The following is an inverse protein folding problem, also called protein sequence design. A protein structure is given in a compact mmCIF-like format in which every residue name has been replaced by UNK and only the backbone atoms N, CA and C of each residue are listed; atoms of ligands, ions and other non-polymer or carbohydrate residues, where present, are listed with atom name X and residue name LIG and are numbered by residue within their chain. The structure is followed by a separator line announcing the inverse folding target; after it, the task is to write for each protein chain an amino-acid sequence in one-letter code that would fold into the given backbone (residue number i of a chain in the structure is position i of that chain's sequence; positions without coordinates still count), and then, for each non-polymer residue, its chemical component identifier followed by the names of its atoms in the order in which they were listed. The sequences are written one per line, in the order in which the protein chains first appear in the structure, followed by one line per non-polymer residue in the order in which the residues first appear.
data_IF_028914180549
#
_entry.id   IF_028914180549
#
_cell.length_a   1.000
_cell.length_b   1.000
_cell.length_c   1.000
_cell.angle_alpha   90.00
_cell.angle_beta   90.00
_cell.angle_gamma   90.00
#
_symmetry.space_group_name_H-M   'P 1'
#
loop_
_entity.id
_entity.type
_entity.pdbx_description
1 polymer ?
#
# COMPACT_ATOMS: atom_id res chain seq x y z
N UNK A 1 6.77 -58.18 16.38
CA UNK A 1 7.81 -57.37 15.66
C UNK A 1 7.00 -55.94 15.38
N UNK A 2 6.87 -54.69 15.27
CA UNK A 2 5.80 -54.12 15.18
C UNK A 2 6.14 -52.41 15.29
N UNK A 3 7.03 -51.68 14.67
CA UNK A 3 8.31 -50.50 15.18
C UNK A 3 7.05 -49.17 14.67
N UNK A 4 6.92 -48.67 16.07
CA UNK A 4 5.91 -47.36 16.04
C UNK A 4 6.30 -46.05 15.50
N UNK A 5 6.70 -46.02 14.16
CA UNK A 5 7.22 -44.54 13.88
C UNK A 5 6.98 -43.52 14.24
N UNK A 6 7.68 -43.28 15.25
CA UNK A 6 7.60 -41.64 15.91
C UNK A 6 7.54 -40.63 14.74
N UNK A 7 6.27 -39.67 14.84
CA UNK A 7 5.88 -38.72 14.67
C UNK A 7 7.00 -37.44 14.87
N UNK A 8 7.69 -37.09 14.11
CA UNK A 8 8.49 -36.39 14.62
C UNK A 8 7.83 -35.07 14.32
N UNK A 9 7.06 -34.18 15.49
CA UNK A 9 6.67 -32.98 15.76
C UNK A 9 7.58 -31.59 15.03
N UNK A 10 7.78 -31.43 13.84
CA UNK A 10 8.40 -30.33 13.53
C UNK A 10 7.88 -28.99 14.31
N UNK A 11 8.68 -28.79 15.02
CA UNK A 11 8.11 -27.58 15.75
C UNK A 11 8.81 -26.24 14.83
N UNK A 12 7.51 -25.67 14.89
CA UNK A 12 8.02 -24.32 13.44
C UNK A 12 9.25 -23.41 14.76
N UNK A 13 10.25 -23.33 14.27
CA UNK A 13 11.13 -22.54 14.41
C UNK A 13 10.81 -21.44 14.19
N UNK A 14 10.45 -20.09 15.11
CA UNK A 14 9.88 -18.82 15.66
C UNK A 14 11.19 -18.42 14.90
N UNK A 15 10.75 -17.45 13.58
CA UNK A 15 11.89 -16.83 13.35
C UNK A 15 12.48 -15.17 14.31
N UNK A 16 13.84 -15.43 14.28
CA UNK A 16 14.24 -14.03 15.15
C UNK A 16 13.46 -13.37 15.47
N UNK A 17 13.12 -12.30 16.59
CA UNK A 17 12.87 -11.24 16.49
C UNK A 17 14.05 -10.32 16.14
N UNK A 18 13.21 -8.88 15.92
CA UNK A 18 13.97 -7.63 14.51
C UNK A 18 15.15 -7.62 15.54
N UNK A 19 15.02 -7.44 16.84
CA UNK A 19 16.45 -6.80 17.63
C UNK A 19 17.36 -7.89 17.95
N UNK A 20 16.89 -9.42 17.98
CA UNK A 20 17.66 -10.56 18.10
C UNK A 20 18.19 -10.38 16.54
N UNK A 21 18.01 -10.07 15.86
CA UNK A 21 18.86 -10.45 14.52
C UNK A 21 19.23 -9.07 14.35
N UNK A 22 19.05 -7.27 14.95
CA UNK A 22 20.16 -6.50 14.63
C UNK A 22 21.37 -6.82 15.48
N UNK A 23 20.97 -7.30 16.93
CA UNK A 23 22.25 -7.63 17.90
C UNK A 23 23.34 -8.64 17.11
N UNK A 24 22.86 -9.93 16.37
CA UNK A 24 23.45 -10.89 15.52
C UNK A 24 24.99 -9.98 14.44
N UNK A 25 23.89 -9.31 13.95
CA UNK A 25 24.48 -8.52 12.97
C UNK A 25 25.68 -7.54 13.50
N UNK A 26 25.13 -6.77 14.76
CA UNK A 26 26.36 -5.74 14.73
C UNK A 26 27.56 -6.66 15.41
N UNK A 27 27.28 -8.26 15.70
CA UNK A 27 28.22 -9.06 16.35
C UNK A 27 29.04 -9.71 14.95
N UNK A 28 29.02 -9.05 13.61
CA UNK A 28 29.11 -9.62 12.54
C UNK A 28 29.17 -10.19 11.97
N UNK A 29 27.53 -10.66 12.10
CA UNK A 29 26.74 -11.89 11.26
C UNK A 29 25.60 -11.21 10.24
N UNK A 30 26.62 -10.53 9.06
CA UNK A 30 26.21 -10.09 8.27
C UNK A 30 25.28 -10.50 7.52
N UNK A 31 24.76 -11.72 7.32
CA UNK A 31 23.93 -12.34 6.53
C UNK A 31 22.68 -12.38 7.05
N UNK A 32 22.73 -12.36 7.93
CA UNK A 32 21.24 -12.23 9.01
C UNK A 32 20.72 -10.54 8.52
N UNK A 33 21.32 -10.11 8.52
CA UNK A 33 20.66 -8.76 7.49
C UNK A 33 19.46 -9.19 6.29
N UNK A 34 19.71 -9.93 5.68
CA UNK A 34 18.46 -10.60 4.58
C UNK A 34 17.51 -10.94 5.26
N UNK A 35 17.42 -11.54 6.82
CA UNK A 35 16.23 -11.61 7.33
C UNK A 35 15.55 -10.19 7.54
N UNK A 36 15.68 -9.19 7.70
CA UNK A 36 15.30 -8.10 8.22
C UNK A 36 14.86 -7.32 6.45
N UNK A 37 15.69 -7.55 6.24
CA UNK A 37 15.42 -6.87 4.61
C UNK A 37 14.22 -7.75 3.95
N UNK A 38 14.49 -8.92 3.80
CA UNK A 38 13.19 -9.95 3.58
C UNK A 38 11.73 -9.34 4.32
N UNK A 39 11.69 -9.57 5.39
CA UNK A 39 10.75 -8.87 6.55
C UNK A 39 9.92 -7.41 5.95
N UNK A 40 10.95 -6.94 6.22
CA UNK A 40 10.27 -4.98 6.06
C UNK A 40 10.28 -4.74 4.52
N UNK A 41 10.83 -5.56 3.55
CA UNK A 41 10.70 -4.97 1.88
C UNK A 41 9.23 -4.37 1.79
N UNK A 42 8.30 -5.17 1.69
CA UNK A 42 7.01 -4.61 0.80
C UNK A 42 6.18 -3.55 1.76
N UNK A 43 6.84 -2.80 3.38
CA UNK A 43 6.59 -1.63 4.15
C UNK A 43 7.64 -0.47 3.51
N UNK A 44 8.55 -0.71 3.06
CA UNK A 44 9.78 0.11 2.51
C UNK A 44 9.35 0.14 1.16
N UNK A 45 9.04 -0.84 0.51
CA UNK A 45 8.65 -0.33 -0.56
C UNK A 45 6.91 0.97 -0.92
N UNK A 46 6.31 0.42 0.12
CA UNK A 46 5.31 1.25 0.07
C UNK A 46 5.20 2.37 0.67
N UNK A 47 5.96 2.65 1.33
CA UNK A 47 6.78 4.09 2.14
C UNK A 47 7.02 5.00 1.21
N UNK A 48 7.96 4.15 0.16
CA UNK A 48 8.82 5.15 -0.81
C UNK A 48 7.86 5.30 -2.19
N UNK A 49 7.16 4.09 -2.41
CA UNK A 49 6.50 4.19 -3.46
C UNK A 49 5.17 5.46 -3.15
N UNK A 50 4.60 6.11 -1.48
CA UNK A 50 4.23 7.15 -1.41
C UNK A 50 4.93 8.16 -2.10
N UNK A 51 6.18 8.54 -2.18
CA UNK A 51 6.86 9.65 -2.15
C UNK A 51 6.87 9.70 -4.12
N UNK A 52 7.80 8.70 -4.19
CA UNK A 52 8.04 8.45 -6.17
C UNK A 52 7.38 7.59 -6.63
N UNK A 53 7.13 7.77 -7.88
CA UNK A 53 6.13 6.87 -8.44
C UNK A 53 6.76 6.04 -9.84
N UNK A 54 8.20 6.35 -10.03
CA UNK A 54 9.12 5.27 -11.13
C UNK A 54 9.54 4.55 -9.98
N UNK A 55 9.18 2.84 -11.09
CA UNK A 55 9.50 1.83 -10.03
C UNK A 55 11.13 1.67 -10.13
N UNK A 56 12.12 2.10 -11.01
CA UNK A 56 13.08 1.69 -10.86
C UNK A 56 13.78 2.95 -10.01
N UNK A 57 13.34 3.80 -9.69
CA UNK A 57 13.66 5.13 -8.29
C UNK A 57 13.44 4.79 -7.31
N UNK A 58 12.28 3.47 -6.98
CA UNK A 58 12.07 3.31 -5.80
C UNK A 58 12.83 1.99 -5.46
N UNK A 59 13.16 0.80 -6.52
CA UNK A 59 14.11 0.11 -6.22
C UNK A 59 15.58 0.90 -5.49
N UNK A 60 15.79 1.83 -6.08
CA UNK A 60 17.11 2.01 -5.85
C UNK A 60 16.90 2.83 -4.83
N UNK A 61 16.24 3.69 -3.99
CA UNK A 61 15.91 4.41 -2.62
C UNK A 61 15.63 3.30 -1.99
N UNK A 62 15.22 2.35 -2.46
CA UNK A 62 14.90 0.94 -1.28
C UNK A 62 16.97 0.28 -1.02
N UNK A 63 17.27 0.49 -2.16
CA UNK A 63 18.25 -0.22 -1.95
C UNK A 63 19.40 1.08 -0.87
N UNK A 64 19.58 2.36 -1.52
CA UNK A 64 19.94 3.37 -0.39
C UNK A 64 19.47 3.28 0.88
N UNK A 65 18.64 2.89 1.19
CA UNK A 65 17.94 3.18 2.40
C UNK A 65 18.22 1.79 3.10
N UNK A 66 18.75 1.05 2.28
CA UNK A 66 19.14 -0.48 3.53
C UNK A 66 20.99 0.01 3.94
N UNK A 67 20.88 0.60 2.48
CA UNK A 67 23.02 0.87 2.59
C UNK A 67 23.02 1.51 3.88
N UNK A 68 22.15 2.84 4.00
CA UNK A 68 22.14 3.59 5.09
C UNK A 68 21.63 2.96 6.28
N UNK A 69 20.49 2.48 6.39
CA UNK A 69 20.00 1.53 7.29
C UNK A 69 21.15 0.26 8.06
N UNK A 70 21.96 -0.06 7.26
CA UNK A 70 22.76 -0.79 7.82
C UNK A 70 24.62 -0.03 8.22
N UNK A 71 24.53 1.01 7.21
CA UNK A 71 25.53 1.71 8.11
C UNK A 71 25.72 2.38 9.21
N UNK A 72 24.33 2.64 9.54
CA UNK A 72 24.28 3.32 10.80
C UNK A 72 22.88 2.18 11.72
N UNK A 73 23.32 0.99 11.43
CA UNK A 73 22.79 -0.26 12.43
C UNK A 73 23.31 0.36 14.24
N UNK A 74 24.62 0.84 14.19
CA UNK A 74 24.70 0.92 15.32
C UNK A 74 24.42 1.90 16.57
N UNK A 75 23.76 3.01 15.46
CA UNK A 75 23.26 4.60 16.24
C UNK A 75 21.82 3.87 16.59
N UNK A 76 20.97 2.82 16.24
CA UNK A 76 19.69 1.66 16.31
C UNK A 76 19.78 1.86 17.73
N UNK A 77 19.49 2.59 18.73
CA UNK A 77 18.78 2.51 19.77
C UNK A 77 17.72 1.42 20.49
N UNK A 78 17.03 0.87 20.03
CA UNK A 78 16.15 0.13 19.99
C UNK A 78 14.50 0.64 20.71
N UNK A 79 14.49 2.26 20.29
CA UNK A 79 13.78 3.31 20.97
C UNK A 79 12.07 3.22 20.42
N UNK A 80 12.13 2.71 19.15
CA UNK A 80 10.99 2.45 18.48
C UNK A 80 11.55 1.00 17.57
N UNK A 81 10.45 0.33 17.11
CA UNK A 81 10.39 -0.84 15.92
C UNK A 81 11.48 -0.65 14.78
N UNK A 82 12.46 -1.60 14.77
CA UNK A 82 13.22 -1.36 13.57
C UNK A 82 13.07 -1.07 12.04
N UNK A 83 11.20 -1.26 11.55
CA UNK A 83 10.67 -1.05 10.83
C UNK A 83 10.07 0.42 10.78
N UNK A 84 10.09 0.92 12.32
CA UNK A 84 9.64 2.70 12.26
C UNK A 84 11.06 3.27 11.48
N UNK A 85 12.09 2.78 12.09
CA UNK A 85 13.30 3.47 11.70
C UNK A 85 13.69 3.10 10.47
N UNK A 86 13.66 2.46 9.91
CA UNK A 86 13.76 1.58 8.38
C UNK A 86 12.86 2.86 7.27
N UNK A 87 11.49 2.73 7.66
CA UNK A 87 10.71 3.17 7.06
C UNK A 87 11.31 5.00 6.99
N UNK A 88 11.86 5.91 8.58
CA UNK A 88 12.16 7.34 8.21
C UNK A 88 13.69 7.26 7.02
N UNK A 89 14.45 6.11 7.35
CA UNK A 89 15.27 6.56 5.99
C UNK A 89 14.74 6.45 4.89
N UNK A 90 14.28 5.53 4.47
CA UNK A 90 13.43 5.10 3.28
C UNK A 90 12.40 6.85 3.10
N UNK A 91 11.99 6.75 3.59
CA UNK A 91 11.05 8.07 3.39
C UNK A 91 11.84 9.33 3.19
N UNK A 92 13.10 9.45 3.86
CA UNK A 92 14.14 10.72 3.54
C UNK A 92 14.57 10.66 2.33
N UNK A 93 14.99 9.60 2.03
CA UNK A 93 16.11 9.26 0.83
C UNK A 93 14.85 9.32 -0.29
N UNK A 94 13.65 9.01 -0.09
CA UNK A 94 12.78 9.29 -1.22
C UNK A 94 12.57 10.36 -1.43
N UNK A 95 12.23 11.52 -0.27
CA UNK A 95 12.31 12.80 -0.36
C UNK A 95 13.29 13.89 -1.07
N UNK A 96 14.67 13.33 -0.56
CA UNK A 96 15.62 13.90 -1.11
C UNK A 96 16.20 13.99 -2.70
N UNK A 97 15.96 12.73 -2.79
CA UNK A 97 15.45 12.67 -4.36
C UNK A 97 14.58 13.30 -4.95
N UNK A 98 13.39 13.46 -5.00
CA UNK A 98 12.53 14.34 -5.77
C UNK A 98 12.91 15.51 -5.11
N UNK A 99 13.10 16.74 -4.57
CA UNK A 99 13.94 17.79 -4.48
C UNK A 99 15.44 17.76 -5.08
N UNK A 100 16.29 17.07 -5.11
CA UNK A 100 17.11 17.03 -5.97
C UNK A 100 16.83 17.29 -7.64
N UNK A 101 15.62 17.06 -8.33
CA UNK A 101 15.03 17.35 -9.22
C UNK A 101 13.99 18.80 -9.25
N UNK A 102 13.81 19.84 -8.65
CA UNK A 102 14.06 20.70 -8.46
C UNK A 102 12.04 21.28 -8.34
N UNK A 103 11.48 19.68 -8.11
CA UNK A 103 10.32 19.27 -8.03
C UNK A 103 9.10 19.56 -6.86
N UNK A 104 10.08 19.70 -5.96
CA UNK A 104 9.10 20.07 -4.54
C UNK A 104 9.32 21.66 -4.17
N UNK A 105 7.90 21.87 -4.18
CA UNK A 105 7.08 23.13 -3.11
C UNK A 105 6.05 22.34 -2.72
N UNK A 106 5.91 22.15 -1.24
CA UNK A 106 5.26 21.39 -0.41
C UNK A 106 3.93 22.10 -0.28
N UNK A 107 4.05 23.24 -0.61
CA UNK A 107 2.71 24.37 -0.68
C UNK A 107 2.33 24.84 -2.22
N UNK A 108 2.32 23.88 -3.48
CA UNK A 108 1.81 24.05 -4.95
C UNK A 108 1.21 23.12 -5.18
N UNK A 109 0.04 22.92 -6.14
CA UNK A 109 -0.75 22.31 -7.05
C UNK A 109 -0.03 22.70 -8.60
N UNK A 110 -0.47 21.91 -9.57
CA UNK A 110 -0.90 20.98 -9.88
C UNK A 110 0.26 20.01 -10.54
N UNK A 111 0.17 19.20 -11.41
CA UNK A 111 -1.17 18.73 -12.73
C UNK A 111 -1.26 17.36 -12.49
N UNK A 112 -1.55 16.27 -13.54
CA UNK A 112 -2.36 14.88 -13.59
C UNK A 112 -1.20 14.14 -14.20
N UNK A 113 -1.43 12.64 -13.82
CA UNK A 113 -0.66 11.60 -14.38
C UNK A 113 0.34 10.59 -14.25
N UNK A 114 0.05 9.46 -13.52
CA UNK A 114 1.14 8.56 -13.56
C UNK A 114 0.15 7.28 -13.40
N UNK A 115 0.40 6.14 -14.27
CA UNK A 115 0.48 4.75 -14.32
C UNK A 115 0.80 4.35 -13.43
N UNK A 116 0.19 3.07 -12.98
CA UNK A 116 1.00 2.04 -12.05
C UNK A 116 1.05 1.20 -12.84
N UNK A 117 2.30 0.50 -11.96
CA UNK A 117 2.77 -1.16 -12.92
C UNK A 117 2.02 -2.41 -11.19
N UNK A 118 1.31 -3.27 -11.84
CA UNK A 118 0.74 -4.22 -11.32
C UNK A 118 1.67 -4.98 -10.75
N UNK A 119 1.78 -5.96 -10.24
CA UNK A 119 2.09 -7.34 -9.68
C UNK A 119 2.35 -7.66 -8.14
N UNK A 120 0.98 -8.54 -7.22
CA UNK A 120 1.73 -9.50 -6.66
C UNK A 120 0.35 -10.46 -6.19
N UNK A 121 0.91 -12.04 -7.22
CA UNK A 121 0.09 -13.13 -6.57
C UNK A 121 -0.30 -13.93 -5.36
N UNK A 122 -1.49 -13.90 -4.77
CA UNK A 122 -1.59 -15.02 -3.60
C UNK A 122 -2.85 -15.74 -4.32
N UNK A 123 -2.62 -17.66 -3.71
CA UNK A 123 -4.00 -18.30 -4.21
C UNK A 123 -5.86 -18.14 -3.85
N UNK A 124 -6.00 -19.02 -4.96
CA UNK A 124 -7.02 -18.61 -5.14
C UNK A 124 -8.48 -18.63 -4.30
N UNK A 125 -9.32 -17.81 -4.52
CA UNK A 125 -10.50 -17.44 -3.99
C UNK A 125 -11.43 -17.85 -5.32
N UNK A 126 -13.08 -17.77 -5.55
CA UNK A 126 -13.58 -18.46 -6.82
C UNK A 126 -12.94 -17.20 -7.45
N UNK A 127 -13.27 -17.47 -9.01
CA UNK A 127 -13.03 -16.58 -10.18
C UNK A 127 -14.06 -15.76 -10.13
N UNK A 128 -14.55 -15.31 -10.09
CA UNK A 128 -15.92 -13.81 -9.77
C UNK A 128 -15.27 -12.88 -8.54
N UNK A 129 -14.69 -14.27 -7.53
CA UNK A 129 -14.77 -13.65 -6.19
C UNK A 129 -13.23 -12.66 -6.17
N UNK A 130 -12.48 -13.22 -6.85
CA UNK A 130 -11.40 -12.85 -7.80
C UNK A 130 -11.29 -11.44 -8.31
N UNK A 131 -11.94 -11.42 -8.99
CA UNK A 131 -12.33 -10.62 -10.36
C UNK A 131 -12.88 -9.42 -9.56
N UNK A 132 -14.00 -9.20 -8.55
CA UNK A 132 -14.51 -8.23 -8.10
C UNK A 132 -13.66 -7.32 -6.79
N UNK A 133 -12.90 -8.72 -6.17
CA UNK A 133 -11.93 -8.06 -5.12
C UNK A 133 -10.84 -7.24 -6.00
N UNK A 134 -10.26 -7.86 -6.93
CA UNK A 134 -9.56 -7.06 -7.88
C UNK A 134 -9.76 -5.74 -8.03
N UNK A 135 -10.92 -5.67 -8.80
CA UNK A 135 -11.40 -4.36 -9.28
C UNK A 135 -11.49 -3.41 -8.41
N UNK A 136 -11.72 -4.15 -6.71
CA UNK A 136 -11.90 -3.23 -5.84
C UNK A 136 -10.51 -2.52 -5.13
N UNK A 137 -9.69 -3.47 -5.48
CA UNK A 137 -8.31 -2.76 -4.97
C UNK A 137 -7.69 -1.85 -5.65
N UNK A 138 -7.94 -2.41 -7.46
CA UNK A 138 -7.54 -1.78 -8.29
C UNK A 138 -7.95 0.24 -8.45
N UNK A 139 -9.06 0.09 -8.02
CA UNK A 139 -9.85 1.06 -7.62
C UNK A 139 -9.14 1.66 -6.18
N UNK A 140 -9.15 1.36 -5.29
CA UNK A 140 -8.56 1.91 -3.92
C UNK A 140 -7.02 2.49 -4.06
N UNK A 141 -6.09 1.69 -5.18
CA UNK A 141 -4.63 2.21 -5.36
C UNK A 141 -4.53 2.86 -6.25
N UNK A 142 -5.42 3.09 -7.56
CA UNK A 142 -6.09 4.73 -7.93
C UNK A 142 -5.94 5.62 -7.23
N UNK A 143 -6.96 5.23 -6.46
CA UNK A 143 -7.45 6.64 -5.47
C UNK A 143 -6.17 7.19 -4.93
N UNK A 144 -5.38 6.07 -4.41
CA UNK A 144 -4.57 6.63 -3.37
C UNK A 144 -3.71 7.53 -4.07
N UNK A 145 -3.17 7.04 -5.37
CA UNK A 145 -2.11 7.54 -6.08
C UNK A 145 -2.80 8.73 -6.86
N UNK A 146 -3.95 9.25 -6.83
CA UNK A 146 -4.77 10.16 -7.22
C UNK A 146 -4.62 11.47 -6.21
N UNK A 147 -3.82 11.21 -5.07
CA UNK A 147 -4.04 12.17 -3.69
C UNK A 147 -2.89 13.29 -4.23
N UNK A 148 -2.74 14.33 -3.78
CA UNK A 148 -1.59 14.94 -3.39
C UNK A 148 -0.56 14.42 -2.44
N UNK A 149 0.66 14.46 -2.78
CA UNK A 149 2.01 14.25 -2.58
C UNK A 149 2.17 14.00 -1.04
N UNK A 150 1.57 14.89 -0.18
CA UNK A 150 1.56 15.37 0.69
C UNK A 150 0.39 14.90 1.88
N UNK A 151 -0.37 14.43 1.26
CA UNK A 151 -1.51 13.60 1.20
C UNK A 151 -1.57 12.50 1.73
N UNK A 152 -1.02 11.83 0.03
CA UNK A 152 -0.60 10.65 -0.04
C UNK A 152 0.28 9.87 0.79
N UNK A 153 1.47 10.74 1.08
CA UNK A 153 2.66 9.88 2.23
C UNK A 153 1.60 10.23 3.44
N UNK A 154 1.12 10.88 3.54
CA UNK A 154 1.19 10.79 5.19
C UNK A 154 -0.50 9.98 5.63
N UNK A 155 -1.02 9.72 4.48
CA UNK A 155 -2.20 8.14 4.44
C UNK A 155 -1.77 7.40 4.59
N UNK A 156 -0.71 6.69 3.36
CA UNK A 156 0.21 5.09 3.56
C UNK A 156 0.73 5.28 4.62
N UNK A 157 1.67 6.05 4.87
CA UNK A 157 1.79 5.93 6.68
C UNK A 157 1.45 5.76 7.76
N UNK A 158 0.17 6.39 8.08
CA UNK A 158 -0.68 5.73 9.21
C UNK A 158 -2.00 4.76 8.79
N UNK A 159 -2.24 4.85 7.56
CA UNK A 159 -3.45 3.81 7.53
C UNK A 159 -3.06 2.37 6.91
N UNK A 160 -1.60 2.21 5.96
CA UNK A 160 -1.73 1.06 5.44
C UNK A 160 -0.31 0.91 6.29
N UNK A 161 0.51 1.33 6.24
CA UNK A 161 1.78 0.94 7.59
C UNK A 161 1.78 1.02 9.19
N UNK A 162 0.55 1.68 9.46
CA UNK A 162 -0.01 1.80 11.13
C UNK A 162 0.80 2.53 11.87
N UNK A 163 1.77 2.99 11.20
CA UNK A 163 3.06 4.07 11.85
C UNK A 163 1.90 5.14 12.78
N UNK A 164 2.60 5.35 14.19
CA UNK A 164 1.54 6.08 14.96
C UNK A 164 1.79 7.77 14.17
N UNK A 165 1.03 8.68 15.06
CA UNK A 165 0.98 10.17 14.43
C UNK A 165 2.40 10.82 14.87
N UNK A 166 2.97 10.50 16.07
CA UNK A 166 3.93 10.88 16.42
C UNK A 166 5.71 10.26 15.80
N UNK A 167 5.33 9.04 15.14
CA UNK A 167 6.36 8.56 14.17
C UNK A 167 6.25 9.34 12.97
N UNK A 168 5.08 9.35 12.34
CA UNK A 168 5.00 9.54 10.69
C UNK A 168 4.74 11.38 10.78
N UNK A 169 4.83 11.94 12.50
CA UNK A 169 5.45 13.51 12.35
C UNK A 169 7.51 13.66 11.91
N UNK A 170 7.65 12.72 13.01
CA UNK A 170 9.38 12.36 12.68
C UNK A 170 9.83 11.99 11.94
N UNK A 171 9.32 11.39 10.99
CA UNK A 171 9.15 10.82 9.37
C UNK A 171 9.23 11.54 8.72
N UNK A 172 8.47 12.77 8.34
CA UNK A 172 8.23 13.63 7.87
C UNK A 172 8.66 15.23 7.97
N UNK A 173 9.37 14.99 8.96
CA UNK A 173 9.88 16.89 9.87
C UNK A 173 8.55 17.72 9.83
N UNK A 174 7.24 17.00 10.41
CA UNK A 174 6.05 18.09 10.73
C UNK A 174 5.72 17.81 12.06
N UNK A 175 4.81 18.82 12.32
CA UNK A 175 4.05 18.69 13.92
C UNK A 175 2.78 17.60 13.56
N UNK A 176 2.45 17.53 14.24
CA UNK A 176 1.48 16.18 15.10
C UNK A 176 0.29 16.56 14.11
N UNK A 177 -0.52 18.15 14.56
CA UNK A 177 -1.34 18.39 14.43
C UNK A 177 -1.33 18.91 12.95
N UNK A 178 -0.60 18.93 12.41
CA UNK A 178 -0.15 18.84 10.42
C UNK A 178 -0.68 17.52 10.03
N UNK A 179 -0.33 16.39 10.69
CA UNK A 179 -0.36 15.41 9.77
C UNK A 179 -1.65 14.50 10.43
N UNK A 180 -2.60 15.30 11.51
CA UNK A 180 -3.78 15.10 11.94
C UNK A 180 -4.73 15.69 10.37
N UNK A 181 -4.33 17.01 10.38
CA UNK A 181 -4.65 17.63 9.32
C UNK A 181 -5.07 17.28 8.15
N UNK A 182 -3.82 16.84 7.92
CA UNK A 182 -3.24 15.65 6.38
C UNK A 182 -3.93 14.40 6.37
N UNK A 183 -4.44 14.29 7.19
CA UNK A 183 -4.82 12.73 7.24
C UNK A 183 -6.02 12.29 7.09
N UNK A 184 -7.11 14.05 7.67
CA UNK A 184 -8.11 14.02 7.65
C UNK A 184 -8.36 14.71 6.06
N UNK A 185 -8.00 15.31 5.55
CA UNK A 185 -7.68 15.90 4.40
C UNK A 185 -7.95 15.01 3.34
N UNK A 186 -7.31 13.82 3.53
CA UNK A 186 -6.41 12.50 2.57
C UNK A 186 -8.20 11.89 2.55
N UNK A 187 -8.61 11.15 3.99
CA UNK A 187 -9.81 10.27 4.03
C UNK A 187 -10.90 11.29 3.35
N UNK A 188 -10.78 12.49 3.48
CA UNK A 188 -12.18 13.01 2.49
C UNK A 188 -11.83 13.32 1.25
N UNK A 189 -10.70 13.57 0.13
CA UNK A 189 -10.24 13.22 -1.13
C UNK A 189 -10.44 11.53 -1.45
N UNK A 190 -10.00 10.83 -0.71
CA UNK A 190 -10.23 9.16 -1.05
C UNK A 190 -11.57 9.06 -1.19
N UNK A 191 -12.62 9.91 -0.07
CA UNK A 191 -13.96 9.55 -0.57
C UNK A 191 -14.99 9.93 -1.67
N UNK A 192 -14.05 10.71 -2.10
CA UNK A 192 -14.34 11.63 -2.98
C UNK A 192 -14.13 10.84 -4.69
N UNK A 193 -13.21 10.72 -4.45
CA UNK A 193 -12.66 9.95 -5.65
C UNK A 193 -12.96 8.23 -5.60
N UNK A 194 -13.26 8.20 -4.78
CA UNK A 194 -14.01 7.02 -4.79
C UNK A 194 -15.16 6.79 -5.12
N UNK A 195 -16.15 7.97 -4.39
CA UNK A 195 -17.54 8.14 -4.81
C UNK A 195 -17.93 8.70 -6.68
N UNK A 196 -17.01 9.30 -7.25
CA UNK A 196 -17.17 9.65 -8.43
C UNK A 196 -16.93 8.35 -9.03
N UNK A 197 -15.81 7.80 -9.25
CA UNK A 197 -15.48 5.68 -9.89
C UNK A 197 -16.60 5.11 -9.37
N UNK A 198 -17.41 5.16 -8.32
CA UNK A 198 -18.67 4.48 -8.39
C UNK A 198 -19.91 5.04 -8.52
N UNK A 199 -20.15 5.97 -8.91
CA UNK A 199 -21.06 6.69 -9.59
C UNK A 199 -20.98 7.01 -11.11
N UNK A 200 -19.54 6.90 -11.35
CA UNK A 200 -19.91 6.48 -13.16
C UNK A 200 -20.40 5.43 -13.64
N UNK A 201 -20.13 3.99 -12.66
CA UNK A 201 -20.48 2.78 -12.64
C UNK A 201 -21.95 2.72 -12.42
N UNK A 202 -22.75 2.97 -11.80
CA UNK A 202 -23.80 3.03 -10.79
C UNK A 202 -25.22 3.20 -12.43
N UNK A 203 -25.06 3.45 -12.80
CA UNK A 203 -26.07 3.37 -14.02
C UNK A 203 -25.73 1.92 -14.67
N UNK A 204 -24.80 1.58 -14.99
CA UNK A 204 -24.53 -0.08 -15.74
C UNK A 204 -24.84 -1.13 -14.09
N UNK A 205 -24.59 -1.12 -12.96
CA UNK A 205 -25.06 -1.87 -11.87
C UNK A 205 -26.55 -1.87 -11.73
N UNK A 206 -27.32 -0.75 -12.03
CA UNK A 206 -28.65 -0.99 -12.29
C UNK A 206 -29.53 -0.78 -13.22
N UNK A 207 -28.57 -1.28 -14.75
CA UNK A 207 -29.01 -1.72 -15.92
C UNK A 207 -30.08 -2.43 -15.78
N UNK A 208 -31.25 -1.90 -16.54
CA UNK A 208 -32.32 -2.92 -16.93
C UNK A 208 -31.88 -3.98 -18.14
N UNK A 209 -31.65 -5.58 -17.89
CA UNK A 209 -31.21 -6.26 -18.49
C UNK A 209 -32.35 -6.34 -19.51
N UNK A 210 -31.10 -6.57 -20.66
CA UNK A 210 -32.75 -6.56 -21.84
C UNK A 210 -33.51 -8.32 -21.83
N UNK A 211 -33.45 -9.29 -21.26
CA UNK A 211 -33.98 -10.38 -20.60
C UNK A 211 -35.30 -9.95 -19.46
N UNK A 212 -35.08 -8.64 -19.21
CA UNK A 212 -35.91 -7.85 -18.85
C UNK A 212 -37.05 -7.25 -19.55
N UNK A 213 -36.38 -6.51 -20.53
CA UNK A 213 -36.82 -6.13 -21.56
C UNK A 213 -37.93 -7.21 -22.80
N UNK A 214 -37.28 -7.76 -22.84
CA UNK A 214 -38.01 -8.69 -23.82
C UNK A 214 -39.37 -9.27 -23.03
N UNK A 215 -39.25 -9.96 -22.22
CA UNK A 215 -40.61 -10.02 -20.95
C UNK A 215 -41.41 -9.18 -21.08
N UNK A 216 -41.26 -7.91 -20.59
CA UNK A 216 -42.10 -6.39 -20.58
C UNK A 216 -42.62 -6.07 -21.97
N UNK A 217 -41.91 -6.32 -23.13
CA UNK A 217 -42.24 -6.29 -24.49
C UNK A 217 -43.19 -7.06 -24.79
N UNK A 218 -43.21 -8.43 -24.35
CA UNK A 218 -43.79 -9.61 -24.94
C UNK A 218 -45.21 -9.58 -23.66
N UNK A 219 -44.88 -9.58 -22.77
CA UNK A 219 -46.21 -9.03 -22.01
C UNK A 219 -47.05 -8.26 -22.46
N UNK A 220 -46.58 -6.79 -22.47
CA UNK A 220 -47.42 -5.98 -23.30
C UNK A 220 -48.37 -5.89 -24.55
N UNK A 221 -47.51 -6.76 -25.37
CA UNK A 221 -47.70 -7.07 -27.31
C UNK A 221 -49.08 -8.30 -27.09
N UNK A 222 -48.65 -9.32 -25.86
CA UNK A 222 -50.05 -9.82 -25.62
C UNK A 222 -51.10 -9.43 -25.23
N UNK A 223 -51.06 -8.64 -24.26
CA UNK A 223 -52.24 -7.45 -24.17
C UNK A 223 -52.70 -6.62 -24.22
N UNK A 224 -52.31 -6.06 -25.43
CA UNK A 224 -52.87 -4.83 -26.15
C UNK A 224 -54.22 -6.01 -27.62
N UNK A 225 -54.90 -5.63 -27.17
CA UNK A 225 -55.99 -6.14 -28.31
C UNK A 225 -55.88 -5.82 -29.63
N UNK A 226 -55.80 -6.34 -30.47
CA UNK A 226 -55.67 -6.09 -32.10
C UNK A 226 -56.61 -5.33 -32.62
N UNK A 227 -56.81 -3.59 -32.66
CA UNK A 227 -57.51 -2.87 -33.00
C UNK A 227 -58.17 -3.84 -34.88
N UNK A 228 -59.40 -4.02 -34.91
CA UNK A 228 -59.76 -4.54 -35.94
C UNK A 228 -60.52 -2.87 -36.63
#
# INVERSE_FOLDING_TARGET
MAVQAGRTRVVPTLAPADDEVVARVLEGDVALFEVLMRRHNPRLYRAIRSVLRDEAEVEDAMQQAYLQAYAHLGDFQGQAAFSTWLVRIGVNEALMRLRGRGRLVLAAEPPEGGRVGEEEHVADPSPEDQAATHEARALLEQAVDRLPLHLRTVYVLREIEQLSTAEVAAALELGEEAVKVRLHRARLALRELIAARVGQSAPKAFGFLAPRCDRVVAAVLAAIPARR
#
